data_IF_843718122021
#
_entry.id   IF_843718122021
#
_cell.length_a   1.000
_cell.length_b   1.000
_cell.length_c   1.000
_cell.angle_alpha   90.00
_cell.angle_beta   90.00
_cell.angle_gamma   90.00
#
_symmetry.space_group_name_H-M   'P 1'
#
loop_
_entity.id
_entity.type
_entity.pdbx_description
1 polymer ?
#
# COMPACT_ATOMS: atom_id res chain seq x y z
N UNK A 1 -4.46 35.91 -15.92
CA UNK A 1 -4.94 35.04 -15.64
C UNK A 1 -3.89 33.71 -16.58
N UNK A 2 -3.16 32.84 -15.68
CA UNK A 2 -2.78 32.08 -16.42
C UNK A 2 -4.09 30.99 -16.95
N UNK A 3 -3.90 30.83 -17.83
CA UNK A 3 -5.03 29.87 -18.34
C UNK A 3 -4.22 28.55 -18.76
N UNK A 4 -4.82 27.77 -17.40
CA UNK A 4 -3.96 26.02 -17.80
C UNK A 4 -3.19 25.90 -16.71
N UNK A 5 -3.12 25.24 -15.97
CA UNK A 5 -2.46 24.92 -15.34
C UNK A 5 -1.00 24.49 -15.51
N UNK A 6 0.21 24.86 -15.13
CA UNK A 6 1.86 25.00 -15.28
C UNK A 6 2.62 23.92 -14.84
N UNK A 7 3.49 23.13 -15.03
CA UNK A 7 4.45 22.20 -14.52
C UNK A 7 5.05 23.40 -13.59
N UNK A 8 5.09 22.85 -11.92
CA UNK A 8 6.51 23.57 -10.98
C UNK A 8 7.46 22.35 -10.70
N UNK A 9 8.45 23.22 -11.01
CA UNK A 9 9.82 22.04 -10.79
C UNK A 9 10.93 22.86 -9.92
N UNK A 10 10.91 21.91 -8.84
CA UNK A 10 11.66 22.65 -7.81
C UNK A 10 13.18 22.06 -7.76
N UNK A 11 14.34 22.54 -8.30
CA UNK A 11 15.63 21.72 -8.33
C UNK A 11 16.43 22.00 -6.98
N UNK A 12 16.08 21.03 -5.68
CA UNK A 12 17.05 21.75 -4.72
C UNK A 12 15.60 21.22 -3.73
N UNK A 13 16.39 21.78 -2.24
CA UNK A 13 15.17 21.01 -1.11
C UNK A 13 13.61 22.16 -1.19
N UNK A 14 12.74 21.54 -0.94
CA UNK A 14 11.73 22.09 -0.79
C UNK A 14 11.10 22.28 0.93
N UNK A 15 10.54 23.45 1.28
CA UNK A 15 9.86 23.57 2.76
C UNK A 15 9.02 24.30 2.45
N UNK A 16 7.75 23.39 2.51
CA UNK A 16 6.64 23.87 1.92
C UNK A 16 5.76 24.41 3.43
N UNK A 17 5.64 25.55 3.16
CA UNK A 17 4.50 25.74 4.65
C UNK A 17 2.83 26.44 3.79
N UNK A 18 3.09 26.60 2.60
CA UNK A 18 1.31 26.92 1.87
C UNK A 18 1.34 25.69 1.07
N UNK A 19 0.06 25.50 0.73
CA UNK A 19 -0.60 24.68 0.07
C UNK A 19 -0.08 25.08 -1.74
N UNK A 20 0.11 23.94 -2.11
CA UNK A 20 0.00 23.89 -3.76
C UNK A 20 -1.25 23.59 -4.58
N UNK A 21 -2.02 24.68 -5.52
CA UNK A 21 -2.73 24.29 -6.18
C UNK A 21 -2.85 24.73 -7.25
N UNK A 22 -3.58 24.02 -8.49
CA UNK A 22 -3.28 24.65 -9.77
C UNK A 22 -2.37 24.20 -10.25
N UNK A 23 -1.31 23.27 -10.13
CA UNK A 23 -0.55 23.31 -10.60
C UNK A 23 -0.63 21.68 -11.80
N UNK A 24 -0.16 21.75 -13.35
CA UNK A 24 -0.06 20.30 -13.97
C UNK A 24 0.63 19.33 -13.05
N UNK A 25 1.78 19.11 -13.50
CA UNK A 25 2.81 18.05 -12.66
C UNK A 25 3.16 19.43 -11.74
N UNK A 26 3.99 18.27 -10.40
CA UNK A 26 4.97 19.00 -9.76
C UNK A 26 5.77 18.39 -9.44
N UNK A 27 7.22 18.80 -9.58
CA UNK A 27 8.55 17.57 -9.16
C UNK A 27 9.78 18.78 -8.36
N UNK A 28 10.10 18.07 -6.93
CA UNK A 28 10.95 17.95 -6.31
C UNK A 28 12.40 17.54 -6.24
N UNK A 29 13.34 17.68 -6.77
CA UNK A 29 14.57 16.68 -6.91
C UNK A 29 15.55 17.01 -5.42
N UNK A 30 15.73 17.85 -4.42
CA UNK A 30 15.99 17.37 -3.32
C UNK A 30 15.25 17.08 -2.13
N UNK A 31 15.85 16.98 -1.18
CA UNK A 31 14.54 17.19 0.17
C UNK A 31 13.16 17.63 0.26
N UNK A 32 12.13 17.56 0.86
CA UNK A 32 11.03 17.79 1.30
C UNK A 32 10.45 17.99 2.42
N UNK A 33 10.05 19.27 2.91
CA UNK A 33 9.65 19.01 3.89
C UNK A 33 8.17 19.30 3.52
N UNK A 34 7.28 18.61 3.62
CA UNK A 34 5.50 18.76 3.54
C UNK A 34 4.50 19.14 4.62
N UNK A 35 4.93 20.71 5.00
CA UNK A 35 4.34 21.29 6.08
C UNK A 35 2.76 21.66 5.49
N UNK A 36 2.39 21.62 4.32
CA UNK A 36 1.12 21.68 3.89
C UNK A 36 0.87 21.16 2.62
N UNK A 37 -0.83 20.99 2.48
CA UNK A 37 -1.01 20.28 1.26
C UNK A 37 -0.47 20.57 -0.35
N UNK A 38 -0.59 19.72 -1.08
CA UNK A 38 -0.32 19.70 -2.61
C UNK A 38 -1.69 18.84 -3.79
N UNK A 39 -2.01 19.83 -4.24
CA UNK A 39 -3.16 19.68 -5.24
C UNK A 39 -2.62 19.62 -6.62
N UNK A 40 -2.21 18.95 -7.65
CA UNK A 40 -2.08 18.75 -9.42
C UNK A 40 -3.11 18.32 -9.72
N UNK A 41 -3.15 18.53 -11.23
CA UNK A 41 -4.05 17.64 -11.90
C UNK A 41 -3.32 16.32 -13.00
N UNK A 42 -1.85 16.41 -13.05
CA UNK A 42 -1.01 15.52 -12.78
C UNK A 42 -0.37 15.00 -12.14
N UNK A 43 0.95 14.33 -12.56
CA UNK A 43 1.99 13.62 -11.15
C UNK A 43 2.76 14.63 -10.27
N UNK A 44 3.12 14.32 -9.08
CA UNK A 44 3.83 14.74 -8.26
C UNK A 44 4.82 13.10 -7.74
N UNK A 45 6.15 14.19 -7.98
CA UNK A 45 7.49 13.27 -7.95
C UNK A 45 8.45 14.19 -6.81
N UNK A 46 8.62 13.62 -5.93
CA UNK A 46 10.19 13.54 -4.93
C UNK A 46 10.73 12.68 -4.46
N UNK A 47 12.14 13.50 -5.86
CA UNK A 47 13.05 12.63 -5.54
C UNK A 47 14.00 12.14 -4.49
N UNK A 48 14.04 13.30 -3.62
CA UNK A 48 14.84 12.99 -2.38
C UNK A 48 13.89 12.95 -1.25
N UNK A 49 14.22 12.50 0.00
CA UNK A 49 13.62 12.29 1.07
C UNK A 49 12.30 13.07 1.30
N UNK A 50 11.42 12.51 1.96
CA UNK A 50 10.24 13.27 2.51
C UNK A 50 10.07 13.52 3.31
N UNK A 51 9.47 14.60 4.34
CA UNK A 51 9.18 14.91 5.90
C UNK A 51 7.75 15.16 5.93
N UNK A 52 6.82 14.69 6.29
CA UNK A 52 5.70 15.34 6.92
C UNK A 52 5.57 16.06 8.08
N UNK A 53 5.23 17.47 8.28
CA UNK A 53 5.04 18.00 9.10
C UNK A 53 3.40 18.79 9.01
N UNK A 54 3.48 19.48 10.43
CA UNK A 54 2.32 20.44 11.53
C UNK A 54 2.01 19.52 11.34
N UNK A 55 0.55 18.99 10.37
CA UNK A 55 -0.57 18.22 10.46
C UNK A 55 -0.81 17.13 9.55
N UNK A 56 -2.35 16.66 9.34
CA UNK A 56 -2.10 15.54 8.49
C UNK A 56 -1.92 16.55 7.11
N UNK A 57 -1.61 15.57 5.91
CA UNK A 57 -1.11 15.84 4.66
C UNK A 57 -2.13 14.80 3.95
N UNK A 58 -2.54 15.65 2.80
CA UNK A 58 -3.23 15.34 1.51
C UNK A 58 -2.58 15.61 0.39
N UNK A 59 -2.15 14.77 -0.13
CA UNK A 59 -1.90 14.46 -1.63
C UNK A 59 -2.19 13.89 -2.56
N UNK A 60 -3.03 14.99 -3.64
CA UNK A 60 -3.52 14.88 -4.51
C UNK A 60 -2.89 15.00 -5.73
N UNK A 61 -3.44 13.65 -7.00
CA UNK A 61 -3.05 13.72 -8.46
C UNK A 61 -3.11 13.03 -9.13
N UNK A 62 -3.12 12.83 -10.16
CA UNK A 62 -3.07 11.91 -11.31
C UNK A 62 -2.05 10.43 -10.23
N UNK A 63 -0.61 10.49 -9.76
CA UNK A 63 -0.05 9.73 -9.26
C UNK A 63 1.09 10.08 -8.34
N UNK A 64 0.99 9.94 -7.06
CA UNK A 64 1.78 10.61 -6.51
C UNK A 64 2.88 9.64 -6.03
N UNK A 65 4.36 10.20 -6.20
CA UNK A 65 6.02 9.54 -6.01
C UNK A 65 6.87 9.29 -5.49
N UNK A 66 7.13 9.07 -4.46
CA UNK A 66 8.06 9.41 -3.56
C UNK A 66 9.00 8.39 -3.56
N UNK A 67 10.61 9.09 -4.28
CA UNK A 67 11.44 7.67 -4.89
C UNK A 67 12.80 7.63 -3.62
N UNK A 68 12.39 7.98 -2.54
CA UNK A 68 12.98 7.93 -1.47
C UNK A 68 12.34 7.61 -0.19
N UNK A 69 13.16 7.50 1.29
CA UNK A 69 12.31 7.48 2.45
C UNK A 69 11.85 8.59 2.56
N UNK A 70 9.82 8.45 3.02
CA UNK A 70 9.12 9.13 3.57
C UNK A 70 9.06 8.85 5.54
N UNK A 71 8.99 10.12 6.16
CA UNK A 71 9.03 10.32 7.57
C UNK A 71 7.78 10.92 8.09
N UNK A 72 6.85 10.38 8.18
CA UNK A 72 5.61 10.73 8.59
C UNK A 72 5.46 11.90 9.74
N UNK A 73 6.56 11.81 10.80
CA UNK A 73 6.44 12.83 11.64
C UNK A 73 4.61 12.58 12.80
N UNK A 74 3.96 11.58 12.75
CA UNK A 74 3.42 10.79 13.13
C UNK A 74 2.01 11.49 12.63
N UNK A 75 2.01 12.33 11.53
CA UNK A 75 1.05 12.76 10.33
C UNK A 75 0.31 11.67 9.98
N UNK A 76 -1.32 11.84 9.62
CA UNK A 76 -1.57 11.69 8.71
C UNK A 76 -1.56 11.51 7.38
N UNK A 77 -1.48 10.19 6.49
CA UNK A 77 -1.00 10.95 5.08
C UNK A 77 -2.44 10.34 4.52
N UNK A 78 -3.29 11.21 3.57
CA UNK A 78 -3.95 11.12 2.66
C UNK A 78 -3.81 11.21 1.17
N UNK A 79 -3.34 10.03 -0.22
CA UNK A 79 -3.26 10.24 -1.36
C UNK A 79 -4.44 9.98 -2.19
N UNK A 80 -4.38 10.98 -2.70
CA UNK A 80 -6.33 11.25 -3.88
C UNK A 80 -5.65 10.61 -4.94
N UNK A 81 -5.89 9.56 -5.45
CA UNK A 81 -4.89 9.21 -6.62
C UNK A 81 -4.02 7.96 -6.51
N UNK A 82 -3.22 7.58 -7.56
CA UNK A 82 -2.57 6.36 -7.37
C UNK A 82 -1.31 7.10 -6.69
N UNK A 83 -0.41 5.23 -5.93
CA UNK A 83 1.11 5.81 -5.14
C UNK A 83 1.82 4.81 -5.69
N UNK A 84 3.33 5.60 -5.75
CA UNK A 84 4.31 4.91 -5.64
C UNK A 84 5.64 5.18 -4.68
N UNK A 85 6.01 3.96 -3.84
CA UNK A 85 6.59 4.51 -3.15
C UNK A 85 8.04 3.52 -2.82
N UNK A 86 8.88 4.18 -3.07
CA UNK A 86 10.45 3.84 -3.04
C UNK A 86 10.59 3.36 -4.69
N UNK A 87 12.38 3.43 -5.01
CA UNK A 87 12.60 2.75 -5.90
C UNK A 87 13.74 2.17 -5.85
N UNK A 88 13.92 1.50 -4.77
CA UNK A 88 15.00 0.39 -3.85
C UNK A 88 14.30 -0.08 -2.76
N UNK A 89 15.42 -1.53 -2.68
CA UNK A 89 14.93 -2.09 -1.20
C UNK A 89 16.06 -1.24 0.43
N UNK A 90 16.36 0.08 0.04
CA UNK A 90 16.96 0.84 1.26
C UNK A 90 15.59 1.95 1.45
N UNK A 91 14.47 2.27 0.81
CA UNK A 91 13.93 3.35 0.98
C UNK A 91 12.82 2.77 1.89
N UNK A 92 12.41 3.57 2.68
CA UNK A 92 11.43 3.23 3.89
C UNK A 92 10.04 4.48 4.29
N UNK A 93 9.17 4.16 4.23
CA UNK A 93 7.66 4.95 5.03
C UNK A 93 7.85 4.28 6.33
N UNK A 94 7.66 5.51 7.28
CA UNK A 94 8.09 5.30 8.10
C UNK A 94 7.61 6.70 9.42
N UNK A 95 6.63 5.95 10.49
CA UNK A 95 6.41 7.05 11.52
C UNK A 95 5.47 8.16 10.84
N UNK A 96 4.36 7.00 9.78
CA UNK A 96 2.96 7.66 9.78
C UNK A 96 1.81 7.73 10.71
N UNK A 97 1.10 8.24 10.58
CA UNK A 97 -0.04 8.03 11.41
C UNK A 97 -1.07 6.86 10.98
N UNK A 98 -1.78 7.67 10.03
CA UNK A 98 -2.51 6.71 9.13
C UNK A 98 -2.36 6.81 7.80
N UNK A 99 -2.32 5.83 6.98
CA UNK A 99 -2.50 5.93 5.37
C UNK A 99 -3.36 5.71 4.88
N UNK A 100 -3.70 6.30 3.57
CA UNK A 100 -5.16 6.05 2.86
C UNK A 100 -4.81 6.56 1.52
N UNK A 101 -4.99 5.96 0.50
CA UNK A 101 -4.65 5.90 -0.70
C UNK A 101 -5.75 5.26 -1.53
N UNK A 102 -6.26 6.67 -1.92
CA UNK A 102 -7.62 5.77 -2.63
C UNK A 102 -7.41 5.39 -4.05
N UNK A 103 -6.36 5.34 -5.17
CA UNK A 103 -5.67 4.81 -6.19
C UNK A 103 -4.99 3.55 -6.57
N UNK A 104 -4.38 2.94 -7.22
CA UNK A 104 -3.89 2.37 -7.37
C UNK A 104 -2.16 2.29 -6.63
N UNK A 105 -1.87 1.19 -6.03
CA UNK A 105 -0.44 1.70 -5.39
C UNK A 105 0.57 0.54 -5.88
N UNK A 106 1.68 0.93 -6.32
CA UNK A 106 2.86 0.14 -6.07
C UNK A 106 4.26 0.60 -5.21
N UNK A 107 4.74 -0.43 -4.34
CA UNK A 107 5.00 -0.63 -3.03
C UNK A 107 6.91 -1.49 -3.91
N UNK A 108 7.81 -0.37 -4.04
CA UNK A 108 9.19 -0.67 -4.18
C UNK A 108 10.11 -0.63 -3.04
N UNK A 109 9.60 -0.06 -1.82
CA UNK A 109 9.86 0.10 -0.50
C UNK A 109 10.00 -1.02 0.28
N UNK A 110 11.07 -1.81 1.49
CA UNK A 110 10.95 -2.92 2.00
C UNK A 110 9.95 -2.51 3.54
N UNK A 111 9.57 -1.64 3.44
CA UNK A 111 8.68 -1.30 4.66
C UNK A 111 7.82 -0.31 4.92
N UNK A 112 6.71 -0.12 5.56
CA UNK A 112 5.63 0.81 5.39
C UNK A 112 4.87 0.79 6.72
N UNK A 113 5.56 1.73 7.69
CA UNK A 113 4.86 1.31 9.42
C UNK A 113 4.45 2.45 9.35
N UNK A 114 3.26 2.26 10.10
CA UNK A 114 2.24 3.81 10.56
C UNK A 114 1.27 3.61 12.05
N UNK A 115 1.22 4.20 12.72
CA UNK A 115 0.75 4.12 14.42
C UNK A 115 -0.71 3.24 14.52
N UNK A 116 -1.62 4.57 12.92
CA UNK A 116 -2.86 3.55 12.47
C UNK A 116 -3.06 2.81 11.58
N UNK A 117 -4.27 2.94 10.79
CA UNK A 117 -4.89 2.35 10.11
C UNK A 117 -3.92 2.35 8.52
N UNK A 118 -3.99 1.11 7.72
CA UNK A 118 -3.46 1.70 6.55
C UNK A 118 -4.49 1.11 5.29
N UNK A 119 -4.86 2.02 4.20
CA UNK A 119 -6.08 1.37 3.57
C UNK A 119 -5.44 1.70 1.75
N UNK A 120 -5.75 0.49 1.10
CA UNK A 120 -5.08 0.35 -0.14
C UNK A 120 -5.60 0.52 -1.30
N UNK A 121 -6.22 1.27 -2.14
CA UNK A 121 -7.34 1.14 -2.69
C UNK A 121 -8.56 2.00 -2.11
N UNK A 122 -9.50 2.08 -3.04
CA UNK A 122 -11.01 2.70 -2.98
C UNK A 122 -11.92 1.89 -3.51
N UNK A 123 -11.65 1.18 -4.75
CA UNK A 123 -12.40 -0.14 -5.21
C UNK A 123 -11.66 -1.49 -5.27
N UNK A 124 -12.38 -2.23 -6.12
CA UNK A 124 -12.04 -3.74 -6.20
C UNK A 124 -11.29 -3.65 -7.40
N UNK A 125 -11.51 -2.94 -8.54
CA UNK A 125 -10.85 -2.53 -9.55
C UNK A 125 -9.45 -2.14 -8.85
N UNK A 126 -9.12 -1.77 -8.15
CA UNK A 126 -7.77 -1.21 -7.72
C UNK A 126 -6.29 -1.96 -7.33
N UNK A 127 -5.29 -1.78 -8.10
CA UNK A 127 -4.59 -2.85 -7.67
C UNK A 127 -3.21 -2.18 -6.85
N UNK A 128 -2.57 -3.11 -6.49
CA UNK A 128 -1.66 -2.89 -5.14
C UNK A 128 -0.63 -4.16 -5.78
N UNK A 129 0.32 -3.77 -6.34
CA UNK A 129 1.76 -4.22 -6.75
C UNK A 129 3.02 -4.39 -5.72
N UNK A 130 3.40 -5.49 -5.39
CA UNK A 130 4.30 -5.43 -4.45
C UNK A 130 5.63 -5.80 -5.76
N UNK A 131 6.60 -4.66 -5.24
CA UNK A 131 7.85 -4.11 -6.21
C UNK A 131 9.10 -5.37 -5.63
N UNK A 132 8.70 -5.44 -4.17
CA UNK A 132 9.57 -6.11 -3.62
C UNK A 132 9.36 -6.60 -2.55
N UNK A 133 9.85 -7.64 -1.94
CA UNK A 133 9.24 -8.08 -0.60
C UNK A 133 9.28 -7.01 0.57
N UNK A 134 7.71 -7.07 1.09
CA UNK A 134 7.97 -6.09 1.86
C UNK A 134 7.14 -6.11 3.30
N UNK A 135 7.42 -5.49 4.19
CA UNK A 135 6.61 -5.15 5.52
C UNK A 135 5.95 -4.10 5.61
N UNK A 136 4.33 -4.69 5.62
CA UNK A 136 3.59 -3.61 6.21
C UNK A 136 3.34 -3.83 7.58
N UNK A 137 3.49 -2.80 8.36
CA UNK A 137 3.22 -2.50 10.03
C UNK A 137 2.28 -1.38 10.96
N UNK A 138 1.62 -1.86 11.11
CA UNK A 138 0.89 -1.48 12.01
C UNK A 138 0.97 -1.00 13.64
N UNK A 139 0.57 -0.29 14.34
CA UNK A 139 -0.10 -0.41 15.93
C UNK A 139 -1.33 -0.92 16.48
N UNK A 140 -1.20 -2.00 16.28
CA UNK A 140 -2.43 -2.53 17.08
C UNK A 140 -3.60 -1.93 15.98
N UNK A 141 -3.58 -2.38 14.34
CA UNK A 141 -4.54 -1.52 13.44
C UNK A 141 -4.71 -1.99 12.52
N UNK A 142 -5.79 -2.10 11.78
CA UNK A 142 -6.17 -2.56 10.22
C UNK A 142 -5.22 -2.09 9.34
N UNK A 143 -5.17 -3.10 8.56
CA UNK A 143 -4.76 -2.81 6.80
C UNK A 143 -5.88 -3.93 6.04
N UNK A 144 -6.38 -2.86 5.28
CA UNK A 144 -7.33 -3.41 4.33
C UNK A 144 -6.59 -2.81 3.00
N UNK A 145 -6.91 -3.88 2.11
CA UNK A 145 -6.62 -4.55 1.02
C UNK A 145 -8.28 -3.99 -0.11
N UNK A 146 -8.70 -2.78 -0.21
CA UNK A 146 -9.92 -3.19 -1.44
C UNK A 146 -9.28 -3.30 -2.65
N UNK A 147 -8.20 -3.60 -2.87
CA UNK A 147 -8.27 -3.79 -4.31
C UNK A 147 -7.20 -4.86 -5.09
N UNK A 148 -7.12 -5.36 -5.59
CA UNK A 148 -6.17 -6.10 -6.41
C UNK A 148 -4.89 -6.43 -5.75
N UNK A 149 -4.10 -7.58 -5.02
CA UNK A 149 -3.08 -7.38 -4.46
C UNK A 149 -2.24 -8.32 -5.45
N UNK A 150 -0.86 -8.38 -5.94
CA UNK A 150 -0.63 -8.78 -7.03
C UNK A 150 1.54 -8.54 -6.84
N UNK A 151 2.12 -9.60 -7.03
CA UNK A 151 3.14 -9.14 -6.77
C UNK A 151 3.93 -8.62 -8.21
N UNK A 152 4.91 -8.03 -8.55
CA UNK A 152 5.32 -7.22 -10.08
C UNK A 152 5.82 -8.42 -10.96
N UNK A 153 5.26 -8.25 -11.80
CA UNK A 153 5.12 -9.03 -12.86
C UNK A 153 6.41 -9.73 -13.10
N UNK A 154 6.62 -10.87 -13.41
CA UNK A 154 7.35 -12.06 -13.35
C UNK A 154 8.59 -12.02 -12.10
N UNK A 155 7.79 -11.28 -11.13
CA UNK A 155 7.91 -11.69 -9.60
C UNK A 155 7.40 -12.49 -8.48
N UNK A 156 7.76 -12.86 -7.65
CA UNK A 156 7.28 -13.60 -6.63
C UNK A 156 7.85 -12.89 -4.95
N UNK A 157 7.14 -11.47 -4.75
CA UNK A 157 7.46 -10.70 -3.65
C UNK A 157 6.68 -11.62 -2.55
N UNK A 158 7.39 -11.49 -1.49
CA UNK A 158 6.80 -12.17 -0.08
C UNK A 158 6.12 -10.38 0.20
N UNK A 159 5.50 -11.01 1.55
CA UNK A 159 4.36 -9.61 1.86
C UNK A 159 4.45 -9.93 3.29
N UNK A 160 4.52 -9.25 4.57
CA UNK A 160 4.19 -9.53 5.56
C UNK A 160 3.75 -8.37 5.91
N UNK A 161 2.66 -9.01 6.89
CA UNK A 161 1.29 -7.98 7.17
C UNK A 161 1.88 -7.98 8.82
N UNK A 162 2.39 -6.84 9.22
CA UNK A 162 2.33 -7.00 11.30
C UNK A 162 1.32 -6.10 11.66
N UNK A 163 0.02 -6.86 12.03
CA UNK A 163 -1.46 -5.97 12.60
C UNK A 163 -1.07 -5.60 13.76
N UNK A 164 -0.51 -7.07 14.99
CA UNK A 164 -0.95 -7.19 16.17
C UNK A 164 -2.10 -7.45 16.86
N UNK A 165 -3.22 -7.05 17.42
CA UNK A 165 -4.08 -7.51 17.89
C UNK A 165 -5.33 -7.37 16.99
N UNK A 166 -5.00 -6.50 15.45
CA UNK A 166 -5.73 -6.38 14.81
C UNK A 166 -5.89 -7.44 14.04
N UNK A 167 -6.32 -6.81 12.43
CA UNK A 167 -6.89 -7.41 11.55
C UNK A 167 -5.99 -7.21 10.26
N UNK A 168 -6.00 -8.23 9.12
CA UNK A 168 -5.60 -7.84 7.91
C UNK A 168 -6.79 -8.34 6.92
N UNK A 169 -7.16 -7.55 6.09
CA UNK A 169 -8.84 -7.22 5.45
C UNK A 169 -8.15 -7.32 4.02
N UNK A 170 -9.01 -8.66 3.14
CA UNK A 170 -8.60 -8.41 1.78
C UNK A 170 -10.32 -8.54 1.08
N UNK A 171 -10.47 -7.29 0.44
CA UNK A 171 -11.78 -7.29 -0.20
C UNK A 171 -11.80 -7.99 -1.90
N UNK A 172 -10.46 -7.84 -2.06
CA UNK A 172 -10.64 -8.15 -3.35
C UNK A 172 -9.40 -9.33 -3.69
N UNK A 173 -9.40 -10.09 -4.36
CA UNK A 173 -8.53 -10.86 -5.27
C UNK A 173 -6.78 -10.94 -5.12
N UNK A 174 -5.61 -12.24 -4.34
CA UNK A 174 -4.65 -11.45 -3.68
C UNK A 174 -4.08 -12.84 -4.50
N UNK A 175 -2.84 -12.16 -5.69
CA UNK A 175 -2.10 -12.97 -6.88
C UNK A 175 -2.83 -13.38 -8.05
N UNK A 176 -3.87 -12.84 -8.24
CA UNK A 176 -5.01 -13.07 -9.39
C UNK A 176 -4.08 -12.95 -10.81
N UNK A 177 -2.96 -12.13 -11.01
CA UNK A 177 -2.51 -11.98 -12.31
C UNK A 177 -1.19 -12.57 -11.84
N UNK A 178 -0.37 -12.38 -10.98
CA UNK A 178 0.97 -12.53 -10.74
C UNK A 178 1.19 -12.63 -9.11
N UNK A 179 1.54 -13.95 -8.67
CA UNK A 179 1.42 -14.65 -7.53
C UNK A 179 2.00 -13.90 -6.44
N UNK A 180 1.88 -13.90 -5.54
CA UNK A 180 3.05 -13.60 -4.05
C UNK A 180 4.11 -14.25 -3.93
N UNK A 181 4.95 -14.33 -3.00
CA UNK A 181 5.79 -15.38 -2.63
C UNK A 181 4.73 -15.64 -1.13
N UNK A 182 5.83 -15.65 0.11
CA UNK A 182 5.29 -15.94 1.25
C UNK A 182 4.38 -15.13 1.87
N UNK A 183 2.99 -14.86 2.39
CA UNK A 183 2.29 -14.45 2.98
C UNK A 183 2.25 -14.72 4.30
N UNK A 184 2.92 -13.76 5.64
CA UNK A 184 3.01 -13.63 6.78
C UNK A 184 2.01 -12.91 7.32
N UNK A 185 1.43 -13.31 7.63
CA UNK A 185 0.03 -12.00 8.89
C UNK A 185 -0.01 -12.32 10.11
N UNK A 186 0.82 -11.34 11.33
CA UNK A 186 1.09 -11.21 12.26
C UNK A 186 -0.28 -10.94 13.00
N UNK A 187 -1.50 -11.33 13.08
CA UNK A 187 -2.69 -11.02 13.65
C UNK A 187 -3.57 -11.68 13.16
N UNK A 188 -4.87 -10.95 12.68
CA UNK A 188 -6.28 -11.75 12.23
C UNK A 188 -6.10 -11.66 11.10
N UNK A 189 -7.34 -12.56 9.69
CA UNK A 189 -7.29 -12.35 8.38
C UNK A 189 -9.15 -12.33 8.55
N UNK A 190 -9.22 -11.25 7.59
CA UNK A 190 -10.18 -11.09 6.94
C UNK A 190 -9.95 -11.58 5.80
N UNK A 191 -10.66 -12.40 4.83
CA UNK A 191 -10.50 -12.99 3.55
C UNK A 191 -11.91 -12.79 2.98
N UNK A 192 -12.41 -12.16 2.60
CA UNK A 192 -13.81 -11.78 1.33
C UNK A 192 -13.63 -12.12 -0.02
N UNK A 193 -12.08 -12.34 -0.55
CA UNK A 193 -11.86 -12.73 -2.08
C UNK A 193 -10.81 -13.55 -2.13
N UNK A 194 -10.85 -14.36 -3.46
CA UNK A 194 -10.09 -15.69 -3.60
C UNK A 194 -8.27 -15.07 -3.04
N UNK A 195 -7.33 -16.54 -2.88
CA UNK A 195 -6.29 -15.78 -2.69
C UNK A 195 -5.34 -17.14 -4.36
N UNK A 196 -5.81 -17.01 -5.39
CA UNK A 196 -5.53 -17.61 -6.44
C UNK A 196 -5.07 -17.26 -7.74
N UNK A 197 -4.52 -17.72 -9.02
CA UNK A 197 -4.85 -17.29 -10.02
C UNK A 197 -6.14 -17.06 -10.66
N UNK A 198 -6.32 -15.83 -11.81
CA UNK A 198 -7.71 -15.60 -12.29
C UNK A 198 -7.47 -16.88 -13.17
N UNK A 199 -6.24 -16.88 -14.24
CA UNK A 199 -6.10 -18.18 -14.70
C UNK A 199 -6.25 -19.95 -14.29
N UNK A 200 -7.10 -20.66 -14.71
CA UNK A 200 -6.20 -21.80 -15.03
C UNK A 200 -6.46 -22.30 -13.20
N UNK A 201 -7.11 -21.45 -12.21
CA UNK A 201 -7.11 -22.46 -10.77
C UNK A 201 -5.38 -22.36 -10.33
N UNK A 202 -4.34 -21.50 -10.48
CA UNK A 202 -3.41 -22.06 -10.18
C UNK A 202 -3.13 -21.24 -8.57
N UNK A 203 -1.97 -21.39 -7.96
CA UNK A 203 -1.85 -20.61 -6.72
C UNK A 203 -1.65 -19.18 -6.40
N UNK A 204 -1.94 -18.37 -5.91
CA UNK A 204 -2.03 -16.59 -6.03
C UNK A 204 -1.02 -16.42 -4.99
N UNK A 205 -0.50 -17.39 -4.44
CA UNK A 205 0.66 -17.29 -3.20
C UNK A 205 1.53 -18.39 -3.15
N UNK A 206 2.61 -18.28 -2.66
CA UNK A 206 3.25 -19.67 -2.52
C UNK A 206 3.41 -19.98 -0.88
N UNK A 207 2.95 -19.55 0.03
CA UNK A 207 2.31 -19.87 0.99
C UNK A 207 1.90 -18.91 1.93
N UNK A 208 0.85 -19.29 2.71
CA UNK A 208 0.10 -18.05 3.59
C UNK A 208 0.22 -18.77 5.45
N UNK A 209 0.56 -17.77 6.12
CA UNK A 209 0.72 -18.16 7.12
C UNK A 209 0.06 -16.90 8.36
N UNK A 210 -1.16 -17.34 9.47
CA UNK A 210 -1.86 -16.11 10.48
C UNK A 210 -1.57 -16.75 11.75
N UNK A 211 -1.36 -16.15 12.42
CA UNK A 211 -1.01 -16.21 13.52
C UNK A 211 -2.14 -16.51 14.49
N UNK A 212 -3.25 -15.68 14.35
CA UNK A 212 -4.13 -15.75 15.31
C UNK A 212 -5.33 -16.51 14.30
N UNK A 213 -6.40 -15.52 14.53
CA UNK A 213 -8.16 -16.11 13.96
C UNK A 213 -7.84 -15.59 12.09
N UNK A 214 -8.79 -16.64 11.87
CA UNK A 214 -8.64 -16.47 10.29
C UNK A 214 -10.33 -16.50 9.80
N UNK A 215 -11.39 -15.35 8.90
CA UNK A 215 -12.90 -15.56 8.48
C UNK A 215 -12.16 -15.89 7.29
N UNK A 216 -12.38 -16.93 6.83
CA UNK A 216 -12.76 -17.24 5.08
C UNK A 216 -13.64 -17.06 4.39
N UNK A 217 -14.38 -16.16 3.80
CA UNK A 217 -14.89 -15.69 2.99
C UNK A 217 -14.93 -16.08 1.61
N UNK A 218 -13.26 -16.96 1.24
CA UNK A 218 -13.31 -17.11 -0.02
C UNK A 218 -12.52 -18.73 -0.31
N UNK A 219 -11.87 -19.20 -0.97
CA UNK A 219 -10.99 -20.13 -1.13
C UNK A 219 -9.64 -19.56 -1.53
N UNK A 220 -8.64 -20.72 -1.21
CA UNK A 220 -7.36 -20.39 -0.74
C UNK A 220 -6.28 -21.71 -1.54
N UNK A 221 -5.91 -20.94 -2.33
CA UNK A 221 -4.79 -21.79 -3.04
C UNK A 221 -2.82 -21.67 -3.05
N UNK A 222 -2.78 -22.16 -2.74
CA UNK A 222 -0.82 -22.03 -2.59
C UNK A 222 -0.63 -22.87 -3.53
N UNK A 223 0.96 -22.77 -3.16
CA UNK A 223 1.64 -23.82 -4.08
C UNK A 223 2.49 -24.45 -3.03
N UNK A 224 2.23 -24.14 -1.86
CA UNK A 224 2.95 -24.59 -0.32
C UNK A 224 1.92 -24.46 0.64
N UNK A 225 2.83 -24.56 1.74
CA UNK A 225 2.04 -24.38 3.10
C UNK A 225 1.15 -23.24 3.33
N UNK A 226 -0.20 -23.60 3.74
CA UNK A 226 -1.01 -23.01 4.67
C UNK A 226 -0.94 -22.94 6.22
N UNK A 227 -0.74 -22.17 6.74
CA UNK A 227 -0.68 -23.03 8.56
C UNK A 227 -1.81 -21.56 9.07
N UNK A 228 -2.81 -21.94 9.77
CA UNK A 228 -3.47 -21.21 10.71
C UNK A 228 -3.33 -21.56 12.30
N UNK A 229 -2.99 -20.88 12.77
CA UNK A 229 -2.55 -21.16 14.33
C UNK A 229 -4.02 -20.89 15.13
N UNK A 230 -4.47 -20.12 14.77
CA UNK A 230 -5.83 -19.97 15.88
C UNK A 230 -7.18 -20.40 15.38
N UNK A 231 -8.29 -20.05 15.19
CA UNK A 231 -9.62 -20.25 15.01
C UNK A 231 -9.88 -19.96 13.66
N UNK A 232 -10.34 -20.86 12.88
CA UNK A 232 -10.64 -20.55 11.72
C UNK A 232 -12.27 -20.75 11.75
N UNK A 233 -13.00 -19.74 10.65
CA UNK A 233 -14.06 -18.95 10.66
C UNK A 233 -14.25 -19.41 9.34
N UNK A 234 -14.97 -20.58 8.60
CA UNK A 234 -15.74 -20.55 7.45
C UNK A 234 -16.85 -19.87 6.93
N UNK A 235 -17.36 -18.41 6.64
CA UNK A 235 -17.87 -17.69 6.07
C UNK A 235 -18.28 -17.66 4.84
N UNK A 236 -19.83 -18.06 4.28
CA UNK A 236 -20.58 -17.41 3.21
C UNK A 236 -20.90 -19.32 2.43
N UNK A 237 -20.27 -19.76 1.75
CA UNK A 237 -20.34 -21.11 1.90
C UNK A 237 -18.74 -22.23 1.84
N UNK A 238 -19.19 -23.48 1.21
CA UNK A 238 -18.03 -24.11 1.31
C UNK A 238 -16.64 -23.47 0.45
N UNK A 239 -15.26 -23.84 1.28
CA UNK A 239 -14.27 -23.42 0.92
C UNK A 239 -13.61 -24.51 0.51
N UNK A 240 -12.75 -24.29 -0.34
CA UNK A 240 -11.49 -24.81 -1.00
C UNK A 240 -10.24 -24.62 -0.25
N UNK A 241 -8.71 -25.15 0.00
CA UNK A 241 -8.18 -24.97 0.83
C UNK A 241 -7.32 -25.99 0.16
N UNK A 242 -6.39 -25.38 -0.72
CA UNK A 242 -5.02 -26.37 -1.96
C UNK A 242 -3.83 -26.37 -2.08
#
# INVERSE_FOLDING_TARGET
>A
AVNGAQNLTITGNLDLNGAITEVADFSVSGTTDLGANVTTTGTQTYSGAVTLSGAERTLQGSTITTQATLTGGSQNLIITGNAVFGNGTGDTVTGVGTLNITGNTTIHTNTITTSGTQIYGNATSDTIVIGTATTLTTTNSQITFTGLVDSESGQTNNLTLAVGNSEVEFDAAVGATTPLGAIVITGALDLDAIIQKTSGSAAGATSLTVSTTSNLGANVNTSGIQTYTGAVTLSGANRTLK
#
